data_IF_225757568650
#
_entry.id   IF_225757568650
#
_cell.length_a   1.000
_cell.length_b   1.000
_cell.length_c   1.000
_cell.angle_alpha   90.00
_cell.angle_beta   90.00
_cell.angle_gamma   90.00
#
_symmetry.space_group_name_H-M   'P 1'
#
loop_
_entity.id
_entity.type
_entity.pdbx_description
1 polymer ?
#
# COMPACT_ATOMS: atom_id res chain seq x y z
N UNK A 1 -15.77 12.59 3.51
CA UNK A 1 -15.79 11.28 3.77
C UNK A 1 -15.34 10.33 3.58
N UNK A 2 -14.71 9.28 4.98
CA UNK A 2 -14.00 8.03 4.91
C UNK A 2 -14.11 7.48 3.45
N UNK A 3 -12.58 7.09 3.37
CA UNK A 3 -12.01 5.83 2.57
C UNK A 3 -11.79 4.52 2.96
N UNK A 4 -12.38 3.63 2.48
CA UNK A 4 -12.16 2.41 3.07
C UNK A 4 -10.80 1.77 1.37
N UNK A 5 -9.80 1.76 1.80
CA UNK A 5 -8.92 1.50 0.21
C UNK A 5 -7.87 0.04 1.02
N UNK A 6 -8.16 -0.85 0.01
CA UNK A 6 -7.60 -2.60 -0.23
C UNK A 6 -6.11 -2.25 -1.38
N UNK A 7 -4.86 -2.20 -0.19
CA UNK A 7 -3.60 -2.29 -1.18
C UNK A 7 -3.18 -3.59 -1.55
N UNK A 8 -3.53 -4.16 -2.43
CA UNK A 8 -3.54 -5.47 -3.11
C UNK A 8 -2.09 -5.68 -4.20
N UNK A 9 -1.71 -7.25 -4.57
CA UNK A 9 -1.12 -7.53 -5.61
C UNK A 9 -1.22 -8.78 -5.71
N UNK A 10 -1.11 -9.35 -7.46
CA UNK A 10 -0.80 -10.73 -7.40
C UNK A 10 0.31 -11.43 -6.93
N UNK A 11 1.41 -10.88 -6.87
CA UNK A 11 2.82 -11.28 -6.70
C UNK A 11 3.48 -11.18 -5.26
N UNK A 12 4.14 -11.73 -4.77
CA UNK A 12 4.83 -11.49 -3.70
C UNK A 12 5.78 -11.08 -3.46
N UNK A 13 6.50 -9.65 -2.85
CA UNK A 13 7.86 -9.71 -3.38
C UNK A 13 7.52 -8.10 -4.38
N UNK A 14 6.11 -7.91 -4.43
CA UNK A 14 6.41 -6.45 -5.59
C UNK A 14 6.27 -5.20 -4.64
N UNK A 15 6.51 -5.03 -3.47
CA UNK A 15 6.66 -4.06 -2.15
C UNK A 15 5.09 -3.49 -1.59
N UNK A 16 4.18 -4.36 -2.04
CA UNK A 16 2.72 -4.12 -1.68
C UNK A 16 2.50 -3.25 -0.06
N UNK A 17 3.69 -3.84 1.20
CA UNK A 17 3.42 -3.14 2.79
C UNK A 17 4.21 -2.36 2.30
N UNK A 18 5.44 -2.12 1.94
CA UNK A 18 5.85 -1.16 2.01
C UNK A 18 5.12 0.23 1.44
N UNK A 19 4.86 0.04 0.51
CA UNK A 19 3.30 0.79 -0.29
C UNK A 19 2.49 1.54 0.44
N UNK A 20 1.59 0.29 0.89
CA UNK A 20 0.76 0.66 2.06
C UNK A 20 1.49 1.56 3.38
N UNK A 21 2.80 1.39 4.23
CA UNK A 21 3.19 1.73 4.68
C UNK A 21 3.42 3.37 4.64
N UNK A 22 4.25 3.77 3.30
CA UNK A 22 4.33 4.86 2.26
C UNK A 22 3.30 5.54 2.68
N UNK A 23 2.16 5.52 1.72
CA UNK A 23 0.57 5.68 1.76
C UNK A 23 -0.46 6.26 3.06
N UNK A 24 0.22 4.98 3.93
CA UNK A 24 -0.32 5.84 5.36
C UNK A 24 0.67 7.33 5.79
N UNK A 25 1.61 7.22 6.01
CA UNK A 25 2.13 8.20 6.54
C UNK A 25 2.30 9.52 5.53
N UNK A 26 2.52 9.75 4.34
CA UNK A 26 2.16 10.70 3.72
C UNK A 26 0.80 11.21 3.22
N UNK A 27 -0.35 10.49 3.23
CA UNK A 27 -1.61 11.27 3.49
C UNK A 27 -1.77 11.33 5.23
N UNK A 28 -1.30 10.57 6.01
CA UNK A 28 -1.09 11.60 7.73
C UNK A 28 -0.51 12.56 7.69
N UNK A 29 0.12 13.45 6.52
CA UNK A 29 1.21 13.97 6.61
C UNK A 29 0.45 14.86 5.54
N UNK A 30 -0.93 14.80 4.98
CA UNK A 30 -1.57 15.77 4.48
C UNK A 30 -2.47 16.44 5.05
N UNK A 31 -2.18 15.35 6.75
CA UNK A 31 -3.95 16.01 7.44
C UNK A 31 -4.80 15.22 7.81
N UNK A 32 -4.56 13.43 6.84
CA UNK A 32 -5.69 13.13 7.46
C UNK A 32 -5.77 12.09 8.37
N UNK A 33 -6.46 11.68 8.90
CA UNK A 33 -6.55 10.38 10.12
C UNK A 33 -6.38 9.40 9.67
N UNK A 34 -5.15 8.46 9.35
CA UNK A 34 -5.15 7.48 8.93
C UNK A 34 -4.74 6.09 9.71
N UNK A 35 -5.60 4.63 9.50
CA UNK A 35 -5.63 3.47 9.83
C UNK A 35 -4.80 2.49 9.31
N UNK A 36 -3.84 2.01 9.30
CA UNK A 36 -3.42 0.99 8.66
C UNK A 36 -3.92 -0.35 8.96
N UNK A 37 -4.06 -1.06 8.11
CA UNK A 37 -4.61 -2.91 8.99
C UNK A 37 -4.08 -4.00 7.96
N UNK A 38 -2.74 -4.36 8.95
CA UNK A 38 -2.10 -5.69 8.43
C UNK A 38 -3.02 -6.83 8.27
N UNK A 39 -3.76 -7.30 7.40
CA UNK A 39 -4.68 -8.75 7.13
C UNK A 39 -3.46 -9.74 6.27
N UNK A 40 -2.47 -9.71 6.47
CA UNK A 40 -1.82 -10.90 6.33
C UNK A 40 -1.02 -12.03 7.83
N UNK A 41 -2.54 -12.59 8.49
CA UNK A 41 -2.25 -13.21 9.40
C UNK A 41 -1.67 -14.39 9.11
N UNK A 42 -0.63 -14.51 10.38
CA UNK A 42 0.26 -15.72 10.66
C UNK A 42 1.92 -15.05 9.74
N UNK A 43 1.67 -14.36 8.84
CA UNK A 43 3.41 -13.73 8.55
C UNK A 43 3.42 -12.03 8.77
N UNK A 44 2.57 -11.01 9.15
CA UNK A 44 2.73 -10.05 9.97
C UNK A 44 4.29 -9.01 9.58
N UNK A 45 3.99 -8.31 8.23
CA UNK A 45 5.37 -7.48 8.12
C UNK A 45 4.85 -5.93 8.65
N UNK A 46 3.86 -5.58 7.69
CA UNK A 46 3.55 -4.27 8.31
C UNK A 46 4.30 -3.13 9.42
N UNK A 47 4.13 -3.93 10.80
CA UNK A 47 4.99 -3.52 12.04
C UNK A 47 6.23 -3.34 11.92
N UNK A 48 6.94 -4.16 11.10
CA UNK A 48 8.56 -4.23 10.91
C UNK A 48 8.86 -3.05 10.15
N UNK A 49 8.02 -3.03 9.03
CA UNK A 49 7.92 -1.90 7.89
C UNK A 49 7.93 -0.59 8.90
N UNK A 50 6.98 -0.44 9.76
CA UNK A 50 6.21 0.63 10.31
C UNK A 50 7.20 1.19 12.00
N UNK A 51 8.50 0.04 11.95
CA UNK A 51 9.45 0.14 13.48
C UNK A 51 8.16 -0.15 14.57
N UNK A 52 7.45 -1.02 14.80
CA UNK A 52 6.06 -0.37 15.55
C UNK A 52 5.86 -2.34 16.24
N UNK A 53 6.57 -3.23 15.70
CA UNK A 53 6.84 -4.09 16.30
C UNK A 53 6.55 -4.81 17.51
N UNK A 54 7.81 -4.11 18.36
CA UNK A 54 7.50 -3.81 20.00
C UNK A 54 6.89 -3.21 20.77
N UNK A 55 5.54 -2.72 20.20
CA UNK A 55 4.50 -2.30 20.70
C UNK A 55 3.67 -2.45 20.65
N UNK A 56 3.26 -3.89 19.76
CA UNK A 56 2.29 -4.92 19.99
C UNK A 56 2.17 -5.55 21.04
N UNK A 57 0.24 -5.29 21.62
CA UNK A 57 -0.25 -6.10 23.04
C UNK A 57 -1.25 -6.76 22.32
N UNK A 58 -2.24 -6.22 21.42
CA UNK A 58 -3.38 -6.81 20.94
C UNK A 58 -3.34 -6.54 19.60
N UNK A 59 -3.71 -7.58 18.65
CA UNK A 59 -3.81 -7.80 17.39
C UNK A 59 -5.33 -7.83 16.55
N UNK A 60 -5.10 -8.01 15.13
CA UNK A 60 -6.95 -7.42 14.71
C UNK A 60 -7.65 -8.97 14.74
N UNK A 61 -7.24 -10.10 15.28
CA UNK A 61 -7.87 -10.83 15.88
C UNK A 61 -8.82 -10.50 17.07
N UNK A 62 -7.45 -10.26 18.03
CA UNK A 62 -8.11 -10.24 19.34
C UNK A 62 -9.49 -8.94 19.46
N UNK A 63 -9.33 -8.00 18.49
CA UNK A 63 -10.42 -7.19 18.29
C UNK A 63 -11.56 -7.81 17.86
N UNK A 64 -11.28 -8.88 16.87
CA UNK A 64 -12.82 -9.61 16.13
C UNK A 64 -13.40 -10.25 16.90
N UNK A 65 -12.31 -11.17 18.05
CA UNK A 65 -12.93 -11.96 18.74
C UNK A 65 -13.21 -11.50 19.96
N UNK A 66 -13.18 -10.20 20.72
CA UNK A 66 -13.73 -9.26 21.68
C UNK A 66 -12.73 -9.76 22.75
N UNK A 67 -11.56 -10.06 22.69
CA UNK A 67 -10.74 -10.23 23.63
C UNK A 67 -9.93 -8.73 23.86
N UNK A 68 -10.59 -7.76 23.43
CA UNK A 68 -10.15 -6.02 23.33
C UNK A 68 -10.64 -5.19 22.95
N UNK A 69 -11.22 -4.17 23.46
CA UNK A 69 -11.52 -2.92 22.62
C UNK A 69 -11.05 -2.34 21.52
N UNK A 70 -10.55 -2.20 20.21
CA UNK A 70 -10.17 -1.88 18.91
C UNK A 70 -9.21 -0.86 19.71
N UNK A 71 -9.78 0.44 20.28
CA UNK A 71 -8.78 1.54 20.66
C UNK A 71 -7.30 0.51 21.73
N UNK A 72 -7.11 -0.44 21.58
CA UNK A 72 -6.56 -0.88 22.68
C UNK A 72 -5.68 -1.63 21.65
N UNK A 73 -6.06 -2.19 20.66
CA UNK A 73 -5.35 -2.95 19.67
C UNK A 73 -4.19 -1.87 18.59
N UNK A 74 -5.04 -0.21 18.66
CA UNK A 74 -4.93 0.16 17.77
C UNK A 74 -3.06 0.87 18.34
N UNK A 75 -2.01 1.02 17.63
CA UNK A 75 -0.70 1.79 17.96
C UNK A 75 -0.66 2.66 16.99
N UNK A 76 -0.37 3.74 17.90
CA UNK A 76 -0.18 4.98 17.13
C UNK A 76 1.55 5.12 16.53
N UNK A 77 1.55 5.14 15.54
CA UNK A 77 2.99 5.59 14.99
C UNK A 77 3.79 7.01 15.78
N UNK A 78 4.96 6.63 15.66
CA UNK A 78 6.40 7.45 16.60
C UNK A 78 6.11 8.75 15.78
N UNK A 79 6.63 8.69 15.04
CA UNK A 79 6.81 10.19 14.19
C UNK A 79 5.40 11.14 13.74
N UNK A 80 4.04 10.26 13.58
CA UNK A 80 3.12 11.01 13.04
C UNK A 80 1.84 10.48 13.69
N UNK A 81 1.51 11.52 14.36
CA UNK A 81 -0.11 10.94 15.55
C UNK A 81 -1.01 10.90 14.86
N UNK A 82 -1.47 11.27 13.54
CA UNK A 82 -2.62 11.18 13.00
C UNK A 82 -2.44 10.05 12.04
N UNK A 83 -1.44 9.10 12.29
CA UNK A 83 -0.90 7.33 11.94
C UNK A 83 -0.99 6.79 12.66
N UNK A 84 -2.03 5.30 12.39
CA UNK A 84 -2.23 4.24 13.17
C UNK A 84 -2.41 3.05 12.55
N UNK A 85 -2.05 1.97 12.97
CA UNK A 85 -1.58 0.74 12.95
C UNK A 85 -2.43 -0.34 13.80
N UNK A 86 -3.26 -1.27 12.89
CA UNK A 86 -4.20 -2.18 13.63
C UNK A 86 -3.16 -4.03 12.73
N UNK A 87 -1.78 -4.32 13.80
CA UNK A 87 -1.09 -5.20 13.54
C UNK A 87 -2.00 -6.46 13.17
N UNK A 88 -1.40 -7.90 12.26
CA UNK A 88 -2.15 -8.77 12.34
C UNK A 88 -1.90 -9.45 13.22
N UNK A 89 -2.35 -11.09 13.46
CA UNK A 89 -2.00 -11.90 14.36
C UNK A 89 -0.67 -12.94 13.88
N UNK A 90 -0.07 -13.23 14.70
CA UNK A 90 1.34 -13.99 14.05
C UNK A 90 0.85 -15.42 13.95
N UNK A 91 0.42 -15.99 15.01
CA UNK A 91 0.01 -17.42 15.44
C UNK A 91 -1.34 -17.71 15.28
N UNK A 92 -2.25 -17.34 14.16
CA UNK A 92 -3.02 -17.63 14.46
C UNK A 92 -3.39 -18.28 12.91
N UNK A 93 -4.52 -18.88 12.54
CA UNK A 93 -5.03 -19.37 11.31
C UNK A 93 -5.33 -18.33 10.22
N UNK A 94 -5.38 -18.33 9.05
CA UNK A 94 -5.88 -17.20 8.46
C UNK A 94 -7.31 -17.27 8.09
N UNK A 95 -8.19 -18.54 8.54
CA UNK A 95 -9.57 -19.01 8.66
C UNK A 95 -10.36 -18.07 10.01
N UNK A 96 -9.23 -17.38 11.04
CA UNK A 96 -9.81 -16.95 12.44
C UNK A 96 -10.70 -15.60 11.73
N UNK A 97 -10.76 -15.39 10.66
CA UNK A 97 -11.21 -14.11 10.56
C UNK A 97 -12.26 -14.20 9.17
N UNK A 98 -13.27 -13.80 9.08
CA UNK A 98 -14.57 -13.76 8.08
C UNK A 98 -14.75 -12.63 7.06
N UNK A 99 -15.03 -12.37 5.92
CA UNK A 99 -15.52 -11.36 5.06
C UNK A 99 -16.68 -10.59 5.96
N UNK A 100 -17.31 -10.53 6.71
CA UNK A 100 -18.46 -10.23 7.47
C UNK A 100 -17.67 -9.40 9.06
N UNK A 101 -17.04 -9.76 9.16
CA UNK A 101 -15.85 -9.36 10.71
C UNK A 101 -15.06 -7.97 10.04
N UNK A 102 -14.49 -8.21 8.75
CA UNK A 102 -13.88 -7.25 8.38
C UNK A 102 -14.64 -6.52 7.75
N UNK A 103 -15.70 -6.50 6.99
CA UNK A 103 -16.49 -5.74 6.95
C UNK A 103 -16.94 -4.66 7.91
N UNK A 104 -17.42 -5.37 9.20
CA UNK A 104 -17.50 -4.52 10.24
C UNK A 104 -16.64 -3.84 10.99
N UNK A 105 -15.84 -4.15 10.67
CA UNK A 105 -14.44 -3.73 11.57
C UNK A 105 -14.20 -2.44 10.89
N UNK A 106 -14.19 -2.31 9.37
CA UNK A 106 -14.11 -1.33 8.82
C UNK A 106 -15.23 -0.66 8.65
N UNK A 107 -16.22 -0.66 8.93
CA UNK A 107 -17.06 -0.41 9.19
C UNK A 107 -17.51 0.95 10.56
N UNK A 108 -17.19 0.03 11.41
CA UNK A 108 -16.31 0.90 12.79
C UNK A 108 -15.24 2.00 12.41
N UNK A 109 -14.02 1.66 11.97
CA UNK A 109 -13.25 2.64 11.75
C UNK A 109 -13.29 4.03 10.97
N UNK A 110 -14.47 2.98 9.74
CA UNK A 110 -14.71 4.81 9.10
C UNK A 110 -15.26 5.82 9.87
N UNK A 111 -15.82 6.13 10.76
CA UNK A 111 -16.19 6.61 11.78
C UNK A 111 -15.06 7.55 12.37
N UNK A 112 -14.36 6.95 12.21
CA UNK A 112 -13.06 7.72 13.41
C UNK A 112 -11.28 8.06 12.65
N UNK A 113 -12.06 7.60 11.06
CA UNK A 113 -10.46 8.15 10.13
C UNK A 113 -11.11 8.25 8.94
N UNK A 114 -10.59 9.40 8.35
CA UNK A 114 -10.30 10.21 7.13
C UNK A 114 -9.86 8.56 5.84
N UNK A 115 -9.06 7.94 6.15
CA UNK A 115 -8.65 6.70 5.54
C UNK A 115 -8.07 5.41 6.13
N UNK A 116 -8.23 4.43 5.62
CA UNK A 116 -8.95 2.99 6.01
C UNK A 116 -8.03 2.23 4.94
N UNK A 117 -6.72 2.17 5.36
CA UNK A 117 -5.86 1.29 4.04
C UNK A 117 -5.50 -0.16 4.85
N UNK A 118 -6.04 -1.15 4.00
CA UNK A 118 -6.05 -2.96 4.33
C UNK A 118 -4.89 -3.17 3.35
N UNK A 119 -3.66 -3.67 4.32
CA UNK A 119 -2.85 -4.10 3.37
C UNK A 119 -3.01 -6.01 3.45
N UNK A 120 -3.35 -6.07 1.83
CA UNK A 120 -3.65 -7.17 2.09
C UNK A 120 -2.74 -8.37 1.74
N UNK A 121 -2.98 -9.91 1.95
CA UNK A 121 -2.10 -10.62 1.75
C UNK A 121 -1.64 -10.96 0.12
N UNK A 122 -0.64 -11.72 -0.15
CA UNK A 122 -0.44 -11.76 -1.76
C UNK A 122 -1.52 -12.96 -2.46
N UNK A 123 -1.58 -12.66 -3.11
CA UNK A 123 -2.06 -13.78 -4.00
C UNK A 123 -3.98 -13.28 -3.81
N UNK A 124 -4.91 -14.74 -3.97
CA UNK A 124 -5.93 -14.83 -4.35
C UNK A 124 -7.11 -15.70 -3.50
N UNK A 125 -6.09 -16.09 -2.07
CA UNK A 125 -7.05 -17.01 -1.61
C UNK A 125 -8.08 -16.47 -0.22
N UNK A 126 -8.02 -17.28 0.86
CA UNK A 126 -9.06 -16.84 1.96
C UNK A 126 -8.62 -15.35 2.07
N UNK A 127 -7.48 -14.77 2.65
CA UNK A 127 -7.09 -13.36 3.34
C UNK A 127 -7.58 -12.06 2.47
N UNK A 128 -7.14 -12.08 0.76
CA UNK A 128 -7.54 -11.89 -0.11
C UNK A 128 -9.31 -11.52 -0.13
N UNK A 129 -10.11 -12.53 0.29
CA UNK A 129 -11.36 -12.17 -0.06
C UNK A 129 -11.83 -11.48 1.08
N UNK A 130 -11.04 -11.74 2.79
CA UNK A 130 -11.11 -11.29 3.73
C UNK A 130 -11.04 -9.46 3.51
N UNK A 131 -9.54 -8.76 2.84
CA UNK A 131 -9.45 -7.82 2.86
C UNK A 131 -10.19 -7.03 2.24
N UNK A 132 -10.76 -7.61 0.76
CA UNK A 132 -11.70 -7.07 0.23
C UNK A 132 -13.23 -6.72 0.23
N UNK A 133 -13.57 -7.50 1.28
CA UNK A 133 -14.80 -7.08 2.09
C UNK A 133 -15.86 -6.26 2.10
N UNK A 134 -14.86 -5.18 3.20
CA UNK A 134 -15.37 -3.57 3.73
C UNK A 134 -14.79 -2.65 2.11
N UNK A 135 -13.93 -2.89 1.31
CA UNK A 135 -13.60 -1.63 0.29
C UNK A 135 -14.72 -1.45 -0.62
N UNK A 136 -13.87 -0.37 -1.08
CA UNK A 136 -15.55 0.16 -2.44
C UNK A 136 -13.86 0.43 -3.15
N UNK A 137 -12.47 0.78 -2.98
CA UNK A 137 -11.12 0.93 -3.75
C UNK A 137 -10.09 0.30 -3.81
N UNK A 138 -9.62 -0.10 -4.62
CA UNK A 138 -8.79 -1.42 -4.18
C UNK A 138 -7.53 -0.21 -4.94
N UNK A 139 -6.25 -0.38 -4.62
CA UNK A 139 -4.54 0.27 -5.20
C UNK A 139 -4.65 -1.26 -5.25
N UNK A 140 -3.73 -1.90 -6.85
CA UNK A 140 -3.00 -2.66 -7.19
C UNK A 140 -1.79 -1.97 -7.43
N UNK A 141 -0.83 -2.85 -6.39
CA UNK A 141 0.66 -2.71 -6.86
C UNK A 141 1.27 -3.81 -7.49
N UNK A 142 1.92 -3.56 -8.80
CA UNK A 142 3.30 -4.27 -9.48
C UNK A 142 4.29 -4.08 -9.86
N UNK A 143 5.29 -4.66 -10.50
CA UNK A 143 6.25 -4.52 -11.01
C UNK A 143 6.23 -4.18 -12.88
N UNK A 144 7.33 -3.54 -13.73
CA UNK A 144 7.01 -3.58 -14.62
C UNK A 144 7.68 -5.01 -15.57
N UNK A 145 7.12 -6.25 -14.84
CA UNK A 145 7.60 -7.39 -15.25
C UNK A 145 6.50 -8.30 -15.76
N UNK A 146 6.66 -8.92 -16.95
CA UNK A 146 5.70 -9.65 -17.67
C UNK A 146 4.93 -10.48 -16.59
N UNK A 147 5.50 -11.53 -16.11
CA UNK A 147 5.01 -12.40 -14.69
C UNK A 147 4.27 -11.61 -13.40
N UNK A 148 4.39 -10.20 -13.32
CA UNK A 148 3.80 -9.80 -12.16
C UNK A 148 2.91 -8.74 -13.08
N UNK A 149 2.76 -8.38 -13.84
CA UNK A 149 1.41 -7.45 -14.80
C UNK A 149 0.86 -8.62 -15.62
N UNK A 150 0.94 -9.97 -15.32
CA UNK A 150 -0.12 -10.91 -15.74
C UNK A 150 -0.75 -11.35 -14.46
N UNK A 151 -0.16 -11.26 -13.75
CA UNK A 151 -0.71 -11.46 -12.02
C UNK A 151 -1.68 -10.49 -11.41
N UNK A 152 -1.42 -9.22 -11.74
CA UNK A 152 -1.97 -7.91 -11.52
C UNK A 152 -3.36 -8.00 -12.50
N UNK A 153 -3.04 -8.32 -13.64
CA UNK A 153 -4.29 -8.18 -14.31
C UNK A 153 -5.70 -9.71 -14.08
N UNK A 154 -4.91 -10.70 -13.60
CA UNK A 154 -5.76 -11.83 -12.76
C UNK A 154 -6.75 -10.89 -11.43
N UNK A 155 -5.89 -10.07 -10.62
CA UNK A 155 -6.28 -9.20 -9.67
C UNK A 155 -7.35 -8.76 -9.87
N UNK A 156 -6.78 -7.85 -11.21
CA UNK A 156 -7.57 -6.65 -11.40
C UNK A 156 -9.38 -7.59 -11.70
N UNK A 157 -9.09 -8.57 -12.75
CA UNK A 157 -10.57 -9.09 -13.02
C UNK A 157 -11.33 -9.97 -11.44
N UNK A 158 -10.53 -10.01 -10.64
CA UNK A 158 -10.91 -10.84 -9.21
C UNK A 158 -11.69 -9.58 -8.76
N UNK A 159 -11.34 -8.15 -8.82
CA UNK A 159 -11.43 -6.89 -7.86
C UNK A 159 -13.09 -6.31 -8.78
N UNK A 160 -12.61 -6.98 -9.94
CA UNK A 160 -13.79 -6.11 -10.62
C UNK A 160 -15.52 -7.20 -10.31
N UNK A 161 -14.86 -8.81 -10.41
CA UNK A 161 -15.87 -9.59 -10.06
C UNK A 161 -16.53 -9.45 -9.02
N UNK A 162 -15.78 -8.51 -8.09
CA UNK A 162 -16.33 -8.50 -6.60
C UNK A 162 -16.96 -7.30 -6.12
N UNK A 163 -17.08 -6.48 -7.65
CA UNK A 163 -18.03 -5.00 -7.37
C UNK A 163 -17.03 -3.89 -7.19
N UNK A 164 -15.85 -3.96 -6.61
CA UNK A 164 -14.90 -2.88 -6.40
C UNK A 164 -15.06 -1.73 -7.07
N UNK A 165 -15.55 -0.48 -6.82
CA UNK A 165 -16.07 0.13 -7.68
C UNK A 165 -14.99 1.47 -8.43
N UNK A 166 -13.51 1.01 -7.58
CA UNK A 166 -12.41 2.14 -7.88
C UNK A 166 -11.79 0.96 -8.24
N UNK A 167 -10.69 1.20 -9.34
CA UNK A 167 -9.53 0.37 -9.44
C UNK A 167 -8.47 1.21 -10.13
N UNK A 168 -7.16 1.12 -8.71
CA UNK A 168 -6.17 2.72 -9.21
C UNK A 168 -4.33 1.32 -9.38
N UNK A 169 -4.07 1.94 -10.25
CA UNK A 169 -2.58 1.27 -10.18
C UNK A 169 -1.25 2.03 -9.21
N UNK A 170 -0.32 1.24 -9.18
CA UNK A 170 0.83 1.69 -8.53
C UNK A 170 2.02 0.66 -8.99
N UNK A 171 2.74 1.07 -10.16
CA UNK A 171 3.81 0.45 -10.68
C UNK A 171 5.01 0.88 -9.62
N UNK A 172 5.80 -0.31 -8.90
CA UNK A 172 6.64 -0.15 -8.32
C UNK A 172 7.82 -0.88 -9.38
N UNK A 173 9.50 -0.25 -8.25
CA UNK A 173 10.69 -0.43 -8.89
C UNK A 173 10.66 -0.18 -9.99
N UNK A 174 10.29 0.79 -10.59
CA UNK A 174 10.49 1.28 -12.34
C UNK A 174 12.13 1.73 -12.63
N UNK A 175 13.20 1.12 -13.23
CA UNK A 175 14.22 1.13 -13.84
C UNK A 175 14.64 1.88 -14.89
N UNK A 176 14.39 3.51 -14.66
CA UNK A 176 14.42 3.44 -16.36
C UNK A 176 15.74 3.60 -17.31
N UNK A 177 16.78 2.97 -16.96
CA UNK A 177 17.81 2.22 -17.35
C UNK A 177 17.54 1.04 -18.22
N UNK A 178 16.89 0.31 -17.80
CA UNK A 178 16.12 -0.77 -18.49
C UNK A 178 14.84 -0.51 -19.43
N UNK A 179 14.05 0.16 -18.63
CA UNK A 179 13.43 0.94 -19.92
C UNK A 179 13.74 1.51 -21.11
N UNK A 180 14.67 2.55 -20.77
CA UNK A 180 15.12 2.95 -22.09
C UNK A 180 16.02 1.75 -22.98
N UNK A 181 16.53 0.71 -22.54
CA UNK A 181 16.91 -0.51 -23.44
C UNK A 181 16.17 -1.34 -23.71
N UNK A 182 14.60 -1.30 -23.66
CA UNK A 182 13.89 -2.50 -23.80
C UNK A 182 13.88 -3.50 -23.53
N UNK A 183 14.69 -3.58 -22.06
CA UNK A 183 15.19 -4.84 -21.01
C UNK A 183 14.06 -4.64 -20.38
N UNK A 184 12.73 -3.91 -20.07
CA UNK A 184 11.44 -3.50 -19.26
C UNK A 184 10.53 -2.84 -19.51
N UNK A 185 9.22 -3.25 -19.19
CA UNK A 185 8.20 -2.14 -19.40
C UNK A 185 8.57 -1.26 -19.39
N UNK A 186 7.71 -0.08 -19.99
CA UNK A 186 7.15 1.78 -19.78
C UNK A 186 6.37 1.50 -18.85
N UNK A 187 5.87 2.60 -18.73
CA UNK A 187 4.50 2.77 -17.65
C UNK A 187 3.44 2.51 -18.37
N UNK A 188 4.10 3.56 -19.85
CA UNK A 188 2.84 3.29 -20.87
C UNK A 188 2.46 2.01 -21.09
N UNK A 189 2.99 1.19 -21.43
CA UNK A 189 3.06 -0.36 -21.46
C UNK A 189 2.23 -1.28 -20.86
N UNK A 190 2.61 -1.44 -19.91
CA UNK A 190 1.55 -1.46 -18.28
C UNK A 190 0.44 -0.39 -18.36
N UNK A 191 0.45 0.62 -18.36
CA UNK A 191 -1.26 1.04 -18.23
C UNK A 191 -2.47 1.11 -19.64
N UNK A 192 -1.34 0.61 -20.42
CA UNK A 192 -2.42 -0.23 -22.09
C UNK A 192 -2.26 -1.40 -21.66
N UNK A 193 -1.56 -2.49 -20.93
CA UNK A 193 -2.06 -3.36 -21.07
C UNK A 193 -3.22 -3.72 -20.03
N UNK A 194 -3.03 -2.80 -18.79
CA UNK A 194 -3.97 -3.36 -17.68
C UNK A 194 -4.69 -2.65 -17.57
N UNK A 195 -5.31 -1.56 -18.40
CA UNK A 195 -6.67 -0.69 -18.92
C UNK A 195 -6.87 0.21 -17.44
N UNK A 196 -6.56 0.57 -16.40
CA UNK A 196 -6.94 1.04 -14.86
C UNK A 196 -5.90 2.09 -14.60
N UNK A 197 -6.76 2.95 -14.24
CA UNK A 197 -6.30 3.98 -13.33
C UNK A 197 -5.16 4.56 -13.38
N UNK A 198 -3.91 4.76 -13.58
CA UNK A 198 -2.36 5.22 -12.81
C UNK A 198 -2.89 6.27 -11.56
N UNK A 199 -2.08 5.76 -10.59
CA UNK A 199 -1.71 6.49 -9.30
C UNK A 199 -0.54 6.95 -9.52
N UNK A 200 0.59 6.31 -9.97
CA UNK A 200 1.65 6.60 -10.07
C UNK A 200 2.83 5.30 -10.38
N UNK A 201 4.53 6.08 -10.62
CA UNK A 201 5.22 5.19 -10.78
C UNK A 201 5.96 5.38 -9.60
N UNK A 202 7.24 4.72 -8.78
CA UNK A 202 7.89 4.74 -8.08
C UNK A 202 9.33 3.67 -8.68
N UNK A 203 10.00 4.82 -8.36
CA UNK A 203 11.66 4.55 -8.98
C UNK A 203 12.16 3.46 -8.12
N UNK A 204 13.06 2.61 -8.64
CA UNK A 204 13.88 1.71 -7.79
C UNK A 204 15.43 2.48 -7.05
N UNK A 205 14.71 2.85 -5.88
CA UNK A 205 15.22 3.69 -4.94
C UNK A 205 16.06 3.06 -3.74
N UNK A 206 17.22 2.86 -3.23
CA UNK A 206 18.02 2.42 -2.38
C UNK A 206 17.80 3.03 -1.43
N UNK A 207 17.03 4.35 -1.39
CA UNK A 207 16.35 4.91 -0.15
C UNK A 207 15.13 4.37 0.74
N UNK A 208 14.43 3.54 -0.34
CA UNK A 208 13.39 2.53 0.06
C UNK A 208 13.67 1.54 0.89
N UNK A 209 14.98 0.26 0.34
CA UNK A 209 15.24 -0.48 1.13
C UNK A 209 15.80 0.41 3.11
N UNK A 210 16.73 1.58 2.79
CA UNK A 210 17.39 2.17 4.19
C UNK A 210 16.45 2.56 4.93
N UNK A 211 15.38 2.71 4.64
CA UNK A 211 14.48 3.69 5.45
C UNK A 211 12.95 2.67 5.88
N UNK A 212 13.02 1.51 4.91
CA UNK A 212 12.03 0.34 5.92
C UNK A 212 12.90 -0.23 6.76
N UNK A 213 14.41 -0.63 6.40
CA UNK A 213 15.20 -1.60 7.67
C UNK A 213 15.28 -0.24 8.70
N UNK A 214 15.10 0.64 8.77
CA UNK A 214 15.06 2.34 10.16
C UNK A 214 13.71 1.92 10.51
N UNK A 215 12.59 1.42 9.40
CA UNK A 215 11.11 1.46 10.64
C UNK A 215 10.58 2.97 10.07
N UNK A 216 11.06 3.80 8.95
CA UNK A 216 10.44 4.70 8.63
C UNK A 216 10.16 4.96 7.12
N UNK A 217 9.04 6.30 7.37
CA UNK A 217 8.36 6.20 6.23
C UNK A 217 9.04 7.32 4.84
N UNK A 218 9.32 6.98 3.47
CA UNK A 218 10.07 7.95 3.12
C UNK A 218 9.17 9.24 2.35
N UNK A 219 7.55 8.83 2.42
CA UNK A 219 6.62 9.83 2.14
C UNK A 219 7.21 11.95 2.05
N UNK A 220 8.27 11.59 3.63
CA UNK A 220 8.52 12.93 4.06
C UNK A 220 10.17 13.54 3.13
N UNK A 221 10.33 12.15 2.57
CA UNK A 221 12.16 12.64 1.85
C UNK A 221 12.15 13.35 0.83
N UNK A 222 13.09 13.74 0.09
CA UNK A 222 13.63 14.83 -1.09
C UNK A 222 14.13 13.78 -2.01
N UNK A 223 14.01 12.04 -1.90
CA UNK A 223 14.64 11.27 -2.58
C UNK A 223 13.42 10.98 -3.73
N UNK A 224 13.84 10.43 -4.96
CA UNK A 224 12.81 10.64 -6.30
C UNK A 224 11.79 9.88 -5.31
N UNK A 225 11.87 8.27 -4.86
CA UNK A 225 10.98 7.58 -4.46
C UNK A 225 9.94 8.32 -3.03
N UNK A 226 10.64 9.51 -2.02
CA UNK A 226 9.61 9.79 -1.60
C UNK A 226 8.51 11.04 -2.29
N UNK A 227 9.01 11.73 -3.43
CA UNK A 227 8.69 12.64 -4.19
C UNK A 227 7.17 11.69 -5.03
N UNK A 228 7.67 10.52 -5.46
CA UNK A 228 6.75 9.86 -6.09
C UNK A 228 5.65 9.31 -5.21
N UNK A 229 6.02 8.92 -3.89
CA UNK A 229 5.22 8.57 -2.85
C UNK A 229 3.94 9.95 -2.37
N UNK A 230 4.91 10.85 -2.57
CA UNK A 230 4.02 12.06 -1.65
C UNK A 230 3.44 12.60 -2.90
N UNK A 231 3.39 12.84 -4.49
CA UNK A 231 2.80 12.55 -5.11
C UNK A 231 1.25 11.78 -5.33
N UNK A 232 1.42 10.58 -5.12
CA UNK A 232 0.65 9.55 -5.55
C UNK A 232 -0.47 9.73 -4.21
N UNK A 233 -0.08 10.15 -2.82
CA UNK A 233 -0.48 10.36 -1.76
C UNK A 233 -1.18 11.88 -2.22
N UNK A 234 -1.43 12.99 -2.53
CA UNK A 234 -2.01 13.92 -2.96
C UNK A 234 -2.82 13.50 -4.21
N UNK A 235 -2.42 13.10 -5.21
CA UNK A 235 -3.82 12.26 -6.45
C UNK A 235 -4.83 11.59 -5.26
N UNK A 236 -4.35 10.63 -4.36
CA UNK A 236 -5.34 9.90 -3.20
C UNK A 236 -6.28 10.92 -2.96
N UNK A 237 -5.97 12.08 -2.19
CA UNK A 237 -6.15 13.31 -1.52
C UNK A 237 -7.29 13.72 -2.58
N UNK A 238 -7.01 13.89 -3.64
CA UNK A 238 -8.07 14.52 -4.80
C UNK A 238 -7.58 15.68 -5.33
N UNK A 239 -6.03 15.72 -5.55
CA UNK A 239 -4.95 16.64 -6.28
C UNK A 239 -5.03 16.69 -7.23
N UNK A 240 -5.15 17.36 -8.09
CA UNK A 240 -4.36 17.35 -9.35
C UNK A 240 -2.95 17.41 -9.53
N UNK A 241 -2.32 16.83 -9.52
CA UNK A 241 -0.63 16.46 -9.67
C UNK A 241 -0.19 15.28 -10.86
N UNK A 242 0.42 16.34 -11.80
CA UNK A 242 1.18 15.83 -12.87
C UNK A 242 1.66 14.55 -12.58
N UNK A 243 1.70 13.26 -13.52
CA UNK A 243 2.69 12.02 -13.20
C UNK A 243 4.38 12.82 -13.18
N UNK A 244 4.98 12.15 -12.64
CA UNK A 244 6.41 12.17 -12.56
C UNK A 244 7.22 11.92 -14.07
N UNK A 245 7.64 12.80 -14.46
CA UNK A 245 8.43 12.40 -15.80
C UNK A 245 10.11 12.06 -15.37
N UNK A 246 10.26 10.84 -15.15
CA UNK A 246 11.76 9.73 -14.85
C UNK A 246 12.59 10.52 -15.83
N UNK A 247 12.40 10.79 -17.03
CA UNK A 247 13.75 11.34 -18.11
C UNK A 247 14.45 12.19 -17.86
N UNK A 248 13.53 13.75 -17.66
CA UNK A 248 13.96 14.56 -17.86
C UNK A 248 15.09 15.11 -16.42
N UNK A 249 15.20 13.91 -15.41
CA UNK A 249 15.61 14.15 -14.02
C UNK A 249 16.61 13.24 -13.84
N UNK A 250 17.34 11.94 -14.86
CA UNK A 250 18.60 11.54 -15.08
C UNK A 250 19.84 12.09 -15.60
N UNK A 251 19.25 13.56 -16.25
CA UNK A 251 20.26 14.31 -16.95
C UNK A 251 20.74 15.14 -15.93
N UNK A 252 19.78 15.90 -15.10
CA UNK A 252 20.42 16.51 -14.25
C UNK A 252 21.23 16.31 -12.92
N UNK A 253 21.56 14.95 -12.71
CA UNK A 253 22.53 14.65 -11.81
C UNK A 253 23.65 14.00 -12.53
N UNK A 254 23.97 13.90 -13.94
CA UNK A 254 25.16 13.47 -14.34
C UNK A 254 25.49 14.79 -14.72
N UNK A 255 25.55 15.95 -14.81
CA UNK A 255 26.24 17.24 -15.02
C UNK A 255 26.86 18.05 -13.29
N UNK A 256 26.57 17.22 -12.45
CA UNK A 256 26.87 17.46 -10.79
C UNK A 256 27.96 16.44 -10.41
N UNK A 257 28.37 15.46 -11.48
CA UNK A 257 29.45 14.46 -10.62
C UNK A 257 30.67 14.81 -12.12
N UNK A 258 31.20 15.14 -12.87
CA UNK A 258 32.51 15.98 -13.18
C UNK A 258 32.93 17.27 -12.54
#
# INVERSE_FOLDING_TARGET
>A
MSEIIVVTSGKGGVGKTTVTANLGAGLSMLGGRVVLIDTDIGLRNLDVVMGLENRIVYNLVDVIEGNCRLKQALIRDKNNPSLFLLPAAQTRDKSAVTPQQMKKLTDDLQEKFDFVLLDCPAGIEQGFFNAIAGAKRAIVVTTPEVSAIRDADRIIGLLEANEIDRIDLIINRLRMGMVKRGDMMSVEDVVEILSVNLLGAIPDDDSVVIATNQGEALAASESLAGQAFSNICRRIYGEAVPLMDFEQRDGFWRHLGE
#
